data_IF_933525370785
#
_entry.id   IF_933525370785
#
_cell.length_a   1.000
_cell.length_b   1.000
_cell.length_c   1.000
_cell.angle_alpha   90.00
_cell.angle_beta   90.00
_cell.angle_gamma   90.00
#
_symmetry.space_group_name_H-M   'P 1'
#
loop_
_entity.id
_entity.type
_entity.pdbx_description
1 polymer ?
#
# COMPACT_ATOMS: atom_id res chain seq x y z
N UNK A 1 14.62 -0.45 21.24
CA UNK A 1 14.11 -0.40 19.72
C UNK A 1 15.16 1.01 19.09
N UNK A 2 15.67 0.18 18.22
CA UNK A 2 16.66 1.56 17.66
C UNK A 2 15.23 2.40 16.54
N UNK A 3 15.54 3.37 16.32
CA UNK A 3 14.33 3.81 15.07
C UNK A 3 14.59 3.51 13.89
N UNK A 4 14.50 3.96 12.70
CA UNK A 4 14.29 3.49 11.77
C UNK A 4 14.98 4.41 10.85
N UNK A 5 16.07 4.47 10.24
CA UNK A 5 16.79 6.23 9.65
C UNK A 5 16.28 5.90 8.01
N UNK A 6 15.99 6.50 7.99
CA UNK A 6 15.20 6.99 6.61
C UNK A 6 16.00 7.54 5.20
N UNK A 7 17.25 7.80 5.79
CA UNK A 7 18.75 7.79 4.98
C UNK A 7 19.56 6.61 5.03
N UNK A 8 19.04 5.62 5.54
CA UNK A 8 19.49 4.00 5.09
C UNK A 8 18.33 3.30 5.76
N UNK A 9 18.31 2.54 5.47
CA UNK A 9 16.68 1.55 5.34
C UNK A 9 17.63 0.29 5.84
N UNK A 10 18.71 0.14 5.79
CA UNK A 10 19.19 -1.32 6.64
C UNK A 10 18.83 -1.58 7.73
N UNK A 11 18.23 -0.81 8.76
CA UNK A 11 17.37 -1.46 10.45
C UNK A 11 16.26 -1.95 9.66
N UNK A 12 15.72 -1.16 8.81
CA UNK A 12 14.02 -1.42 8.23
C UNK A 12 13.89 -3.03 7.60
N UNK A 13 15.31 -3.55 6.96
CA UNK A 13 15.09 -4.58 6.18
C UNK A 13 15.70 -5.65 7.62
N UNK A 14 16.05 -5.26 8.43
CA UNK A 14 16.82 -6.80 9.75
C UNK A 14 15.45 -6.72 10.53
N UNK A 15 14.29 -5.34 10.50
CA UNK A 15 13.25 -5.66 11.75
C UNK A 15 11.81 -6.09 10.63
N UNK A 16 12.14 -6.64 9.17
CA UNK A 16 10.91 -6.37 8.88
C UNK A 16 10.80 -8.05 8.86
N UNK A 17 9.68 -8.81 9.41
CA UNK A 17 8.34 -10.46 9.22
C UNK A 17 8.30 -10.22 8.70
N UNK A 18 7.58 -11.49 7.92
CA UNK A 18 6.79 -11.91 6.90
C UNK A 18 6.42 -13.34 7.77
N UNK A 19 4.79 -12.74 7.18
CA UNK A 19 3.92 -13.85 7.64
C UNK A 19 2.70 -13.92 6.54
N UNK A 20 2.30 -15.48 6.46
CA UNK A 20 1.61 -15.89 5.33
C UNK A 20 0.25 -15.96 5.92
N UNK A 21 -1.43 -15.49 5.72
CA UNK A 21 -2.32 -16.18 5.76
C UNK A 21 -2.85 -17.08 4.87
N UNK A 22 -3.54 -17.81 5.41
CA UNK A 22 -4.20 -19.10 4.96
C UNK A 22 -5.49 -18.92 4.76
N UNK A 23 -6.19 -19.67 3.73
CA UNK A 23 -7.67 -19.66 3.58
C UNK A 23 -8.98 -19.96 4.62
N UNK A 24 -8.28 -21.13 5.68
CA UNK A 24 -8.91 -21.53 6.69
C UNK A 24 -8.21 -20.52 8.27
N UNK A 25 -6.95 -20.36 8.40
CA UNK A 25 -6.58 -19.28 9.51
C UNK A 25 -6.77 -18.32 9.18
N UNK A 26 -7.18 -17.18 8.16
CA UNK A 26 -6.80 -16.12 8.08
C UNK A 26 -5.23 -15.05 8.27
N UNK A 27 -5.31 -13.79 8.57
CA UNK A 27 -4.68 -12.95 9.46
C UNK A 27 -4.88 -12.52 9.96
N UNK A 28 -4.84 -12.58 11.80
CA UNK A 28 -5.21 -11.35 12.61
C UNK A 28 -4.12 -10.74 13.28
N UNK A 29 -4.98 -9.15 12.97
CA UNK A 29 -4.59 -7.65 13.00
C UNK A 29 -4.81 -7.73 14.17
N UNK A 30 -3.99 -7.61 15.04
CA UNK A 30 -3.81 -6.87 16.77
C UNK A 30 -3.91 -5.43 16.96
N UNK A 31 -4.86 -5.21 17.43
CA UNK A 31 -4.57 -3.25 18.32
C UNK A 31 -3.47 -2.67 18.05
N UNK A 32 -3.67 -1.71 17.15
CA UNK A 32 -1.88 -1.05 17.10
C UNK A 32 -1.04 -1.55 15.92
N UNK A 33 -1.33 -2.71 15.43
CA UNK A 33 -0.26 -3.22 14.70
C UNK A 33 -0.61 -2.65 13.13
N UNK A 34 0.53 -2.41 12.35
CA UNK A 34 0.65 -2.27 11.68
C UNK A 34 1.14 -3.08 10.23
N UNK A 35 0.40 -3.91 9.35
CA UNK A 35 0.99 -4.43 8.37
C UNK A 35 1.52 -4.18 6.74
N UNK A 36 1.96 -4.56 6.25
CA UNK A 36 1.78 -4.63 4.23
C UNK A 36 1.37 -5.97 3.43
N UNK A 37 0.39 -5.69 3.15
CA UNK A 37 -0.52 -6.73 2.58
C UNK A 37 -0.31 -6.35 0.98
N UNK A 38 -1.09 -6.96 0.03
CA UNK A 38 -1.21 -6.88 -1.37
C UNK A 38 -2.32 -6.74 -1.80
N UNK A 39 -2.74 -6.15 -2.71
CA UNK A 39 -4.18 -6.64 -3.87
C UNK A 39 -4.08 -7.61 -4.48
N UNK A 40 -5.15 -8.78 -4.45
CA UNK A 40 -4.81 -9.77 -5.54
C UNK A 40 -5.11 -9.17 -6.90
N UNK A 41 -5.50 -8.33 -7.23
CA UNK A 41 -5.45 -7.44 -8.50
C UNK A 41 -4.61 -6.54 -8.67
N UNK A 42 -4.25 -6.65 -9.76
CA UNK A 42 -3.11 -5.58 -10.67
C UNK A 42 -3.81 -4.52 -11.37
N UNK A 43 -3.91 -3.04 -10.79
CA UNK A 43 -4.20 -2.19 -11.25
C UNK A 43 -3.50 -1.05 -12.43
N UNK A 44 -3.87 -0.81 -13.58
CA UNK A 44 -3.02 -0.13 -14.65
C UNK A 44 -4.45 0.83 -14.48
N UNK A 45 -3.49 1.88 -13.94
CA UNK A 45 -4.05 3.28 -14.24
C UNK A 45 -3.30 4.17 -15.65
N UNK A 46 -4.61 4.30 -16.48
CA UNK A 46 -4.01 5.59 -17.76
C UNK A 46 -3.97 6.60 -17.32
N UNK A 47 -3.43 7.50 -18.35
CA UNK A 47 -2.84 8.85 -18.20
C UNK A 47 -3.83 10.12 -17.83
N UNK A 48 -4.69 10.01 -18.31
CA UNK A 48 -5.56 10.55 -17.60
C UNK A 48 -6.67 10.33 -16.61
N UNK A 49 -6.45 9.04 -15.59
CA UNK A 49 -6.97 8.83 -14.32
C UNK A 49 -6.34 8.85 -12.94
N UNK A 50 -6.54 9.22 -12.65
CA UNK A 50 -6.01 9.26 -11.15
C UNK A 50 -6.69 8.01 -10.37
N UNK A 51 -6.25 7.24 -9.18
CA UNK A 51 -7.01 6.56 -8.41
C UNK A 51 -6.43 6.47 -7.05
N UNK A 52 -7.68 6.17 -6.03
CA UNK A 52 -7.49 6.40 -4.72
C UNK A 52 -7.81 5.01 -3.93
N UNK A 53 -7.05 4.50 -2.96
CA UNK A 53 -7.99 3.58 -2.41
C UNK A 53 -8.49 3.76 -0.95
N UNK A 54 -9.80 3.51 -1.42
CA UNK A 54 -10.63 3.79 0.15
C UNK A 54 -11.12 2.66 1.14
N UNK A 55 -11.18 2.57 2.36
CA UNK A 55 -11.76 1.51 3.01
C UNK A 55 -13.16 0.96 2.78
N UNK A 56 -13.83 0.32 3.23
CA UNK A 56 -15.01 -0.30 3.06
C UNK A 56 -15.41 -0.01 4.63
N UNK A 57 -16.74 0.68 5.05
CA UNK A 57 -17.44 0.91 5.80
C UNK A 57 -17.77 -0.27 6.64
N UNK A 58 -18.06 -1.34 6.10
CA UNK A 58 -18.07 -2.80 7.19
C UNK A 58 -16.65 -3.19 7.66
N UNK A 59 -15.51 -3.16 7.20
CA UNK A 59 -14.24 -3.06 7.50
C UNK A 59 -13.97 -1.76 8.54
N UNK A 60 -13.82 -0.66 8.19
CA UNK A 60 -13.74 0.52 9.12
C UNK A 60 -14.78 1.06 9.97
N UNK A 61 -15.73 0.09 10.05
CA UNK A 61 -16.69 0.09 11.34
C UNK A 61 -15.76 -0.65 12.67
N UNK A 62 -15.29 -1.82 12.33
CA UNK A 62 -14.64 -2.70 13.05
C UNK A 62 -13.08 -1.83 13.64
N UNK A 63 -13.03 -0.67 13.12
CA UNK A 63 -11.69 -0.21 13.13
C UNK A 63 -10.43 -0.56 12.23
N UNK A 64 -11.17 -1.10 11.52
CA UNK A 64 -9.53 -1.93 10.60
C UNK A 64 -9.66 -0.63 9.16
N UNK A 65 -8.19 0.28 9.05
CA UNK A 65 -7.96 0.45 8.13
C UNK A 65 -7.12 0.03 6.92
N UNK A 66 -7.83 0.02 5.74
CA UNK A 66 -6.85 -0.92 4.93
C UNK A 66 -5.55 -0.50 4.20
N UNK A 67 -5.30 0.87 4.71
CA UNK A 67 -4.24 1.77 3.98
C UNK A 67 -4.32 3.18 5.19
N UNK A 68 -3.14 2.96 5.68
CA UNK A 68 -3.08 4.27 6.38
C UNK A 68 -2.59 5.67 5.95
N UNK A 69 -1.76 5.29 5.18
CA UNK A 69 -1.58 7.08 4.65
C UNK A 69 -1.07 6.87 3.14
N UNK A 70 -0.77 6.50 2.21
CA UNK A 70 -0.54 6.35 0.55
C UNK A 70 -1.42 5.95 -0.07
N UNK A 71 -2.42 6.04 0.05
CA UNK A 71 -3.91 6.03 -1.13
C UNK A 71 -3.97 6.18 -2.30
N UNK A 72 -2.79 7.16 -2.89
CA UNK A 72 -3.21 8.00 -3.95
C UNK A 72 -2.57 6.64 -5.09
N UNK A 73 -3.12 6.88 -6.04
CA UNK A 73 -2.53 5.89 -7.33
C UNK A 73 -1.97 7.08 -8.31
N UNK A 74 -1.23 7.16 -8.80
CA UNK A 74 -0.49 8.26 -9.82
C UNK A 74 -1.30 7.85 -11.28
N UNK A 75 -1.18 8.31 -12.26
CA UNK A 75 -1.72 8.28 -13.62
C UNK A 75 -0.38 7.59 -14.48
N UNK A 76 -1.05 6.33 -14.96
CA UNK A 76 0.39 5.49 -15.80
C UNK A 76 0.88 4.48 -14.60
N UNK A 77 0.55 4.56 -13.36
CA UNK A 77 0.82 2.84 -12.26
C UNK A 77 0.02 1.90 -12.87
N UNK A 78 1.25 1.09 -13.15
CA UNK A 78 0.99 -0.12 -13.24
C UNK A 78 1.44 -1.53 -12.17
N UNK A 79 1.01 -2.47 -11.71
CA UNK A 79 0.71 -3.12 -10.58
C UNK A 79 0.14 -3.67 -9.81
N UNK A 80 0.24 -4.40 -8.80
CA UNK A 80 -0.10 -4.61 -7.39
C UNK A 80 -0.35 -3.42 -6.56
N UNK A 81 -1.52 -3.18 -5.48
CA UNK A 81 -1.63 -2.52 -4.66
C UNK A 81 -0.87 -2.71 -3.67
N UNK A 82 0.29 -2.10 -2.47
CA UNK A 82 0.77 -2.53 -1.20
C UNK A 82 -0.24 -1.61 -0.34
N UNK A 83 -0.80 -2.56 0.63
CA UNK A 83 -2.24 -1.75 1.66
C UNK A 83 -1.22 -1.89 2.60
N UNK A 84 -1.40 -0.79 3.35
CA UNK A 84 -0.89 -0.55 4.44
C UNK A 84 -1.91 -0.50 5.76
N UNK A 85 -2.30 -1.87 5.91
CA UNK A 85 -3.32 -2.51 6.98
C UNK A 85 -2.79 -1.90 8.47
N UNK A 86 -4.03 -1.40 8.79
CA UNK A 86 -3.84 -1.03 10.74
C UNK A 86 -4.98 -1.42 11.18
N UNK A 87 -4.71 -1.65 12.30
CA UNK A 87 -6.28 -2.12 13.75
C UNK A 87 -5.95 -0.88 14.08
N UNK A 88 -7.10 0.05 14.04
CA UNK A 88 -7.04 1.48 15.50
C UNK A 88 -8.70 0.86 16.01
N UNK A 89 -8.66 -0.29 15.99
CA UNK A 89 -9.75 -0.89 16.93
C UNK A 89 -9.03 -1.29 18.58
N UNK A 90 -10.21 -1.83 19.42
CA UNK A 90 -9.74 -2.42 20.70
C UNK A 90 -9.36 -3.69 21.08
N UNK A 91 -9.79 -4.66 19.97
CA UNK A 91 -10.29 -6.28 19.71
C UNK A 91 -9.63 -6.54 18.49
N UNK A 92 -8.59 -7.92 18.37
CA UNK A 92 -8.06 -8.58 17.31
C UNK A 92 -8.91 -8.41 16.12
N UNK A 93 -9.06 -8.48 14.96
CA UNK A 93 -9.42 -8.49 13.62
C UNK A 93 -9.32 -9.42 12.95
N UNK A 94 -10.02 -11.01 12.61
CA UNK A 94 -9.28 -11.33 11.43
C UNK A 94 -9.94 -10.70 10.26
N UNK A 95 -8.88 -11.15 9.23
CA UNK A 95 -8.75 -10.83 7.93
C UNK A 95 -8.29 -12.10 7.20
N UNK A 96 -9.09 -12.37 5.95
CA UNK A 96 -9.29 -13.76 5.12
C UNK A 96 -8.63 -13.26 3.40
N UNK A 97 -7.17 -14.06 3.07
CA UNK A 97 -6.73 -13.73 1.72
C UNK A 97 -8.19 -13.88 0.77
N UNK A 98 -8.47 -12.73 -0.12
CA UNK A 98 -9.13 -12.38 -0.77
C UNK A 98 -10.55 -11.70 -0.41
N UNK A 99 -10.46 -11.22 0.87
CA UNK A 99 -11.62 -10.38 1.57
C UNK A 99 -11.69 -9.38 0.82
N UNK A 100 -12.94 -8.72 0.61
CA UNK A 100 -12.49 -7.18 -0.04
C UNK A 100 -12.95 -5.94 0.95
N UNK A 101 -11.79 -5.94 1.17
CA UNK A 101 -11.25 -4.80 2.74
C UNK A 101 -11.47 -3.27 2.03
N UNK A 102 -11.19 -3.41 0.70
CA UNK A 102 -10.47 -2.03 0.46
C UNK A 102 -11.60 -1.78 -0.91
N UNK A 103 -11.69 -0.23 -1.57
CA UNK A 103 -12.19 -0.20 -2.77
C UNK A 103 -11.31 0.97 -3.77
N UNK A 104 -11.24 0.83 -4.73
CA UNK A 104 -10.65 1.88 -5.59
C UNK A 104 -11.52 2.71 -6.07
N UNK A 105 -10.86 4.48 -5.96
CA UNK A 105 -12.12 5.52 -6.55
C UNK A 105 -10.85 5.67 -7.66
N UNK A 106 -11.62 6.25 -8.88
CA UNK A 106 -11.41 7.06 -9.99
C UNK A 106 -11.69 7.97 -9.96
N UNK A 107 -10.89 9.26 -10.45
CA UNK A 107 -11.02 10.72 -10.83
C UNK A 107 -10.85 10.78 -11.90
N UNK A 108 -11.23 11.38 -13.00
CA UNK A 108 -10.67 12.20 -14.07
C UNK A 108 -10.11 13.40 -13.96
N UNK A 109 -8.93 13.50 -14.92
CA UNK A 109 -7.98 14.60 -14.57
C UNK A 109 -8.41 15.75 -15.67
N UNK A 110 -8.42 17.23 -15.18
CA UNK A 110 -8.60 18.20 -16.30
C UNK A 110 -7.87 17.96 -17.38
N UNK A 111 -6.48 17.32 -17.65
CA UNK A 111 -5.70 16.90 -18.89
C UNK A 111 -5.31 15.93 -18.67
N UNK A 112 -4.36 15.26 -19.29
CA UNK A 112 -2.93 13.80 -18.87
C UNK A 112 -2.51 14.58 -18.27
N UNK A 113 -1.55 13.94 -17.86
CA UNK A 113 -0.58 13.45 -17.10
C UNK A 113 0.77 13.71 -17.45
N UNK A 114 1.39 15.09 -17.89
CA UNK A 114 2.46 15.35 -18.74
C UNK A 114 3.89 14.23 -18.50
N UNK A 115 4.19 13.96 -17.24
CA UNK A 115 4.93 12.62 -16.94
C UNK A 115 4.17 11.87 -16.55
N UNK A 116 3.76 10.25 -17.10
CA UNK A 116 2.86 9.47 -16.11
C UNK A 116 3.82 8.66 -15.13
N UNK A 117 3.50 7.69 -14.14
CA UNK A 117 4.49 7.34 -13.37
C UNK A 117 5.37 5.84 -13.91
N UNK A 118 4.93 5.53 -15.21
CA UNK A 118 5.77 4.70 -15.43
C UNK A 118 6.77 4.94 -16.96
N UNK A 119 7.10 6.78 -16.72
CA UNK A 119 7.85 7.25 -17.42
C UNK A 119 8.80 8.41 -16.83
N UNK A 120 8.67 8.81 -15.06
CA UNK A 120 9.14 9.12 -14.52
C UNK A 120 10.41 8.30 -14.12
N UNK A 121 11.82 8.97 -13.77
CA UNK A 121 13.25 8.39 -13.29
C UNK A 121 12.82 7.92 -11.97
N UNK A 122 12.30 8.68 -11.35
CA UNK A 122 12.29 7.85 -9.94
C UNK A 122 11.36 7.39 -9.87
N UNK A 123 10.59 6.57 -10.53
CA UNK A 123 9.03 5.63 -10.42
C UNK A 123 9.64 4.27 -9.43
N UNK A 124 9.57 4.42 -8.30
CA UNK A 124 10.06 3.03 -7.25
C UNK A 124 8.99 2.02 -7.68
N UNK A 125 7.73 2.21 -8.20
CA UNK A 125 6.83 0.62 -7.65
C UNK A 125 6.20 0.62 -8.86
N UNK A 126 6.86 0.45 -9.73
CA UNK A 126 6.55 0.33 -10.88
C UNK A 126 6.33 -1.58 -11.36
N UNK A 127 4.86 -1.68 -11.45
CA UNK A 127 5.17 -3.26 -11.82
C UNK A 127 5.67 -3.96 -10.38
N UNK A 128 4.81 -3.50 -9.45
CA UNK A 128 5.15 -4.08 -8.16
C UNK A 128 4.20 -5.35 -8.12
N UNK A 129 4.73 -6.26 -7.20
CA UNK A 129 3.90 -7.96 -7.06
C UNK A 129 4.27 -7.98 -5.63
N UNK A 130 3.10 -8.40 -5.31
CA UNK A 130 3.10 -9.04 -3.56
C UNK A 130 3.17 -6.97 -2.68
N UNK A 131 3.03 -7.73 -1.42
CA UNK A 131 3.80 -6.68 -0.72
C UNK A 131 5.12 -5.68 -0.30
N UNK A 132 5.33 -4.48 -0.98
CA UNK A 132 6.49 -4.19 -1.21
C UNK A 132 6.91 -3.39 -0.03
N UNK A 133 8.34 -3.34 0.76
CA UNK A 133 8.21 -2.47 1.39
C UNK A 133 8.89 -0.75 1.34
N UNK A 134 9.34 -0.07 2.11
CA UNK A 134 9.56 1.15 1.77
C UNK A 134 11.06 0.71 0.59
N UNK A 135 11.28 1.28 -0.33
CA UNK A 135 12.06 2.16 -1.29
C UNK A 135 12.63 3.40 -0.87
N UNK A 136 12.58 4.00 0.23
CA UNK A 136 13.46 5.65 0.07
C UNK A 136 14.80 5.62 0.00
N UNK A 137 15.42 4.40 0.53
CA UNK A 137 17.21 4.46 -0.28
C UNK A 137 17.41 4.20 -1.50
N UNK A 138 16.44 4.69 -2.37
CA UNK A 138 16.60 4.37 -4.00
C UNK A 138 16.48 5.74 -4.41
N UNK A 139 15.68 7.04 -3.48
CA UNK A 139 15.21 8.34 -3.68
C UNK A 139 16.07 9.04 -4.09
N UNK A 140 16.49 9.87 -5.21
CA UNK A 140 18.06 10.30 -5.31
C UNK A 140 17.29 12.05 -4.57
N UNK A 141 18.37 12.23 -3.58
CA UNK A 141 17.84 13.26 -2.37
C UNK A 141 18.94 14.43 -3.08
N UNK A 142 19.16 14.52 -4.24
CA UNK A 142 20.23 15.37 -4.83
C UNK A 142 19.07 16.37 -5.98
N UNK A 143 18.03 16.42 -6.00
CA UNK A 143 17.61 17.07 -6.58
C UNK A 143 16.19 17.36 -6.43
N UNK A 144 15.84 17.82 -4.48
CA UNK A 144 15.12 18.16 -3.89
C UNK A 144 15.69 19.47 -3.98
#
# INVERSE_FOLDING_TARGET
>A
VKAIDTQSMKDYSEIKESRKATPEEGMVVHPGEFLLGTTLETLKAPSNLVARIEGRSSYARLGLIPHAAAGFVDPGFEGQITLEIQNLGNVPITIYPEDRICQVVFETMTSEAENPYGEKTDSKYMGQEGATGSRLDEEDRRNI
#
